data_IF_887745236209
#
_entry.id   IF_887745236209
#
_cell.length_a   1.000
_cell.length_b   1.000
_cell.length_c   1.000
_cell.angle_alpha   90.00
_cell.angle_beta   90.00
_cell.angle_gamma   90.00
#
_symmetry.space_group_name_H-M   'P 1'
#
loop_
_entity.id
_entity.type
_entity.pdbx_description
1 polymer ?
#
# COMPACT_ATOMS: atom_id res chain seq x y z
N UNK A 1 26.35 -10.64 18.10
CA UNK A 1 27.03 -10.67 16.27
C UNK A 1 26.73 -10.98 15.66
N UNK A 2 25.41 -11.48 14.56
CA UNK A 2 25.53 -12.86 13.28
C UNK A 2 26.20 -12.82 12.36
N UNK A 3 26.86 -13.91 12.24
CA UNK A 3 27.63 -14.31 10.91
C UNK A 3 26.33 -14.40 9.66
N UNK A 4 26.54 -13.82 8.70
CA UNK A 4 26.11 -14.49 7.47
C UNK A 4 26.98 -14.93 6.05
N UNK A 5 26.66 -16.12 5.78
CA UNK A 5 27.42 -16.39 4.39
C UNK A 5 26.44 -16.43 3.56
N UNK A 6 27.17 -15.87 2.62
CA UNK A 6 26.54 -14.82 1.27
C UNK A 6 27.16 -15.97 -0.18
N UNK A 7 26.43 -16.14 -0.87
CA UNK A 7 27.38 -16.58 -2.18
C UNK A 7 26.56 -15.81 -3.33
N UNK A 8 27.44 -15.34 -4.59
CA UNK A 8 26.96 -14.49 -5.11
C UNK A 8 27.96 -15.45 -6.50
N UNK A 9 27.23 -15.42 -7.65
CA UNK A 9 27.66 -15.46 -8.60
C UNK A 9 28.62 -14.48 -9.36
N UNK A 10 28.49 -13.29 -9.00
CA UNK A 10 29.47 -12.37 -9.70
C UNK A 10 30.93 -12.35 -8.72
N UNK A 11 31.91 -12.46 -9.76
CA UNK A 11 33.65 -13.03 -8.98
C UNK A 11 34.10 -11.77 -9.13
N UNK A 12 33.59 -10.40 -9.62
CA UNK A 12 34.38 -8.99 -9.60
C UNK A 12 33.89 -8.51 -8.23
N UNK A 13 35.14 -8.11 -7.14
CA UNK A 13 34.38 -7.71 -5.82
C UNK A 13 34.46 -5.90 -6.06
N UNK A 14 34.48 -5.57 -7.16
CA UNK A 14 34.52 -4.15 -7.57
C UNK A 14 32.84 -4.32 -8.00
N UNK A 15 32.67 -4.46 -9.04
CA UNK A 15 31.19 -4.47 -9.65
C UNK A 15 30.21 -5.27 -8.10
N UNK A 16 30.46 -5.80 -6.85
CA UNK A 16 29.80 -6.28 -6.05
C UNK A 16 30.08 -6.08 -4.87
N UNK A 17 30.50 -5.03 -4.69
CA UNK A 17 31.06 -4.85 -3.09
C UNK A 17 30.67 -5.36 -1.55
N UNK A 18 31.05 -6.10 -0.93
CA UNK A 18 30.40 -6.67 0.51
C UNK A 18 29.33 -6.37 0.83
N UNK A 19 29.53 -4.60 0.55
CA UNK A 19 28.16 -3.91 1.68
C UNK A 19 27.36 -4.18 0.94
N UNK A 20 27.12 -3.75 -0.32
CA UNK A 20 26.18 -4.30 -1.12
C UNK A 20 25.36 -4.93 -1.52
N UNK A 21 26.43 -6.78 -1.56
CA UNK A 21 25.49 -8.07 -1.27
C UNK A 21 25.11 -7.90 -0.02
N UNK A 22 25.37 -7.55 1.39
CA UNK A 22 24.45 -7.86 2.74
C UNK A 22 23.25 -6.47 2.77
N UNK A 23 23.58 -5.88 2.01
CA UNK A 23 22.57 -4.88 2.18
C UNK A 23 21.35 -5.38 0.70
N UNK A 24 21.70 -5.95 -0.29
CA UNK A 24 20.90 -6.81 -0.80
C UNK A 24 20.23 -7.65 -0.60
N UNK A 25 20.75 -8.70 0.02
CA UNK A 25 20.73 -9.64 1.21
C UNK A 25 19.60 -9.33 1.94
N UNK A 26 19.17 -8.47 2.84
CA UNK A 26 18.94 -8.33 3.69
C UNK A 26 17.49 -6.94 3.29
N UNK A 27 17.70 -6.68 2.31
CA UNK A 27 16.74 -6.43 1.25
C UNK A 27 16.30 -7.18 1.10
N UNK A 28 16.03 -8.42 0.47
CA UNK A 28 15.55 -9.60 -0.07
C UNK A 28 14.62 -10.16 0.99
N UNK A 29 15.04 -10.36 2.25
CA UNK A 29 14.21 -10.83 3.69
C UNK A 29 12.68 -10.05 3.74
N UNK A 30 12.54 -9.09 3.42
CA UNK A 30 11.93 -7.96 3.82
C UNK A 30 10.26 -8.20 2.91
N UNK A 31 10.67 -8.07 1.70
CA UNK A 31 9.71 -8.68 0.78
C UNK A 31 8.55 -9.69 0.49
N UNK A 32 9.02 -10.92 0.46
CA UNK A 32 8.01 -12.20 0.31
C UNK A 32 7.02 -12.34 1.12
N UNK A 33 7.97 -12.43 2.61
CA UNK A 33 6.87 -12.83 4.12
C UNK A 33 6.02 -11.69 4.38
N UNK A 34 6.02 -10.46 4.06
CA UNK A 34 5.14 -9.71 4.01
C UNK A 34 4.13 -9.19 3.46
N UNK A 35 4.23 -10.08 2.19
CA UNK A 35 4.05 -10.38 1.02
C UNK A 35 2.59 -11.26 1.23
N UNK A 36 2.83 -12.25 1.55
CA UNK A 36 2.35 -13.88 2.01
C UNK A 36 1.67 -13.70 2.84
N UNK A 37 2.22 -13.02 4.52
CA UNK A 37 1.06 -12.41 5.34
C UNK A 37 -0.02 -11.49 5.20
N UNK A 38 0.45 -10.46 4.23
CA UNK A 38 -1.00 -9.93 3.82
C UNK A 38 -1.91 -10.55 3.02
N UNK A 39 -1.61 -12.12 1.74
CA UNK A 39 -2.46 -12.13 1.32
C UNK A 39 -2.86 -13.25 2.14
N UNK A 40 -2.70 -13.65 3.25
CA UNK A 40 -3.69 -14.40 4.44
C UNK A 40 -4.61 -13.38 5.27
N UNK A 41 -4.29 -11.91 5.39
CA UNK A 41 -4.59 -11.40 5.88
C UNK A 41 -6.53 -11.03 5.91
N UNK A 42 -6.94 -11.10 6.95
CA UNK A 42 -8.69 -10.94 6.76
C UNK A 42 -9.61 -10.16 5.93
N UNK A 43 -8.83 -9.16 6.12
CA UNK A 43 -9.24 -7.81 5.22
C UNK A 43 -9.36 -8.16 3.76
N UNK A 44 -8.57 -8.78 3.63
CA UNK A 44 -9.08 -9.40 1.96
C UNK A 44 -9.50 -10.52 1.58
N UNK A 45 -10.62 -10.59 2.73
CA UNK A 45 -11.86 -11.08 1.96
C UNK A 45 -11.86 -13.34 1.57
N UNK A 46 -10.21 -13.50 1.52
CA UNK A 46 -9.68 -14.56 1.15
C UNK A 46 -10.36 -15.89 2.28
N UNK A 47 -10.82 -15.71 3.42
CA UNK A 47 -11.44 -16.68 4.00
C UNK A 47 -13.32 -16.73 3.54
N UNK A 48 -13.69 -15.88 3.17
CA UNK A 48 -15.02 -15.72 2.86
C UNK A 48 -15.26 -16.33 1.10
N UNK A 49 -14.12 -16.46 0.62
CA UNK A 49 -14.30 -16.59 -0.99
C UNK A 49 -14.52 -18.17 -0.74
N UNK A 50 -14.70 -18.97 -0.73
CA UNK A 50 -15.67 -20.66 -0.72
C UNK A 50 -14.82 -20.41 -2.14
N UNK A 51 -13.75 -21.00 -2.32
CA UNK A 51 -12.85 -21.24 -3.76
C UNK A 51 -12.49 -22.74 -3.52
N UNK A 52 -13.57 -23.92 -4.29
CA UNK A 52 -13.66 -25.36 -3.87
C UNK A 52 -12.55 -26.31 -5.30
N UNK A 53 -12.61 -24.77 -6.34
CA UNK A 53 -11.24 -25.28 -7.34
C UNK A 53 -10.37 -25.03 -7.46
N UNK A 54 -9.18 -25.55 -7.75
CA UNK A 54 -7.68 -25.09 -8.06
C UNK A 54 -7.54 -24.00 -9.01
N UNK A 55 -8.47 -24.24 -9.87
CA UNK A 55 -8.59 -22.82 -11.05
C UNK A 55 -8.63 -21.51 -10.28
N UNK A 56 -9.79 -21.68 -9.59
CA UNK A 56 -10.26 -20.77 -8.72
C UNK A 56 -9.65 -19.59 -7.63
N UNK A 57 -8.70 -20.75 -7.14
CA UNK A 57 -7.54 -20.58 -6.08
C UNK A 57 -6.74 -19.87 -6.36
N UNK A 58 -5.96 -20.24 -8.13
CA UNK A 58 -5.07 -19.64 -8.78
C UNK A 58 -4.67 -18.55 -9.40
N UNK A 59 -6.46 -18.28 -9.89
CA UNK A 59 -6.96 -16.82 -10.19
C UNK A 59 -6.94 -15.89 -9.15
N UNK A 60 -7.57 -16.42 -8.23
CA UNK A 60 -7.17 -15.51 -6.84
C UNK A 60 -6.03 -14.71 -6.66
N UNK A 61 -4.90 -15.99 -6.46
CA UNK A 61 -4.14 -15.55 -6.13
C UNK A 61 -2.84 -14.58 -7.00
N UNK A 62 -3.10 -14.87 -8.75
CA UNK A 62 -3.00 -14.06 -9.04
C UNK A 62 -3.34 -12.35 -9.28
N UNK A 63 -4.95 -12.16 -8.67
CA UNK A 63 -5.45 -11.09 -8.63
C UNK A 63 -4.69 -10.35 -7.45
N UNK A 64 -4.71 -11.09 -6.04
CA UNK A 64 -4.17 -10.76 -4.86
C UNK A 64 -2.84 -10.16 -5.08
N UNK A 65 -2.15 -10.87 -5.79
CA UNK A 65 -0.48 -10.40 -6.18
C UNK A 65 -0.44 -9.20 -6.85
N UNK A 66 -1.08 -9.34 -7.69
CA UNK A 66 -1.40 -7.75 -8.80
C UNK A 66 -1.67 -6.80 -7.54
N UNK A 67 -2.58 -6.60 -7.00
CA UNK A 67 -2.98 -6.31 -5.83
C UNK A 67 -2.02 -5.47 -4.75
N UNK A 68 -1.29 -6.33 -4.15
CA UNK A 68 -0.26 -6.28 -3.78
C UNK A 68 1.29 -5.51 -4.35
N UNK A 69 1.32 -5.84 -5.84
CA UNK A 69 1.83 -4.95 -6.45
C UNK A 69 1.66 -3.60 -6.42
N UNK A 70 0.35 -3.37 -6.42
CA UNK A 70 -0.31 -2.18 -6.76
C UNK A 70 0.04 -1.60 -5.41
N UNK A 71 0.09 -2.01 -4.04
CA UNK A 71 -0.24 -1.50 -2.75
C UNK A 71 1.26 -0.46 -2.25
N UNK A 72 2.39 -1.94 -2.93
CA UNK A 72 3.94 -1.64 -2.37
C UNK A 72 4.18 -0.71 -3.26
N UNK A 73 3.54 -0.09 -4.56
CA UNK A 73 4.03 1.02 -5.57
C UNK A 73 2.89 2.00 -4.67
N UNK A 74 1.88 1.97 -4.49
CA UNK A 74 1.53 3.30 -3.82
C UNK A 74 2.23 3.65 -2.52
N UNK A 75 2.48 3.01 -1.71
CA UNK A 75 3.12 2.73 -0.48
C UNK A 75 4.46 3.01 -0.80
N UNK A 76 5.12 3.00 -2.04
CA UNK A 76 6.62 3.57 -2.07
C UNK A 76 5.89 5.06 -2.62
N UNK A 77 5.16 5.52 -3.44
CA UNK A 77 4.87 6.65 -3.84
C UNK A 77 4.70 7.69 -3.10
N UNK A 78 3.92 7.43 -1.69
CA UNK A 78 3.32 7.71 -0.26
C UNK A 78 4.82 8.16 0.48
N UNK A 79 5.17 7.13 0.45
CA UNK A 79 6.75 7.55 1.16
C UNK A 79 7.32 8.76 0.84
N UNK A 80 7.82 8.46 -0.50
CA UNK A 80 8.77 9.12 -1.29
C UNK A 80 8.16 11.19 -1.08
N UNK A 81 7.49 11.30 -1.36
CA UNK A 81 6.06 12.23 -0.91
C UNK A 81 6.47 13.05 0.01
N UNK A 82 6.66 12.22 0.90
CA UNK A 82 6.40 12.41 2.35
C UNK A 82 7.76 12.81 2.90
N UNK A 83 8.72 11.90 2.27
CA UNK A 83 10.67 12.84 2.52
C UNK A 83 10.27 14.03 1.98
N UNK A 84 9.93 14.16 0.58
CA UNK A 84 10.83 14.86 0.23
C UNK A 84 9.95 16.06 0.40
N UNK A 85 8.75 16.48 1.19
CA UNK A 85 8.02 17.53 1.45
C UNK A 85 8.38 17.67 3.30
N UNK A 86 9.12 16.32 3.94
CA UNK A 86 9.23 16.85 5.05
C UNK A 86 7.73 16.63 6.02
N UNK A 87 7.10 16.02 5.35
CA UNK A 87 5.65 15.24 6.29
C UNK A 87 5.38 14.07 6.70
N UNK A 88 4.88 13.86 7.89
CA UNK A 88 4.19 12.94 8.23
C UNK A 88 2.67 12.74 8.59
N UNK A 89 2.40 11.62 8.89
CA UNK A 89 0.77 11.32 8.27
C UNK A 89 0.73 9.99 9.85
N UNK A 90 -0.20 10.00 10.81
CA UNK A 90 -0.31 9.49 11.88
C UNK A 90 -0.38 7.81 11.48
N UNK A 91 0.75 7.16 12.40
CA UNK A 91 0.94 6.07 12.79
C UNK A 91 -0.12 5.00 13.13
N UNK A 92 -0.53 3.79 13.37
CA UNK A 92 -1.37 3.37 14.21
C UNK A 92 -1.76 3.53 15.34
N UNK A 93 -0.49 4.20 16.55
CA UNK A 93 -0.78 4.74 17.62
C UNK A 93 -0.66 6.39 17.70
N UNK A 94 -1.21 6.86 16.74
CA UNK A 94 -1.15 7.87 16.44
C UNK A 94 0.09 9.19 16.55
N UNK A 95 1.51 8.45 16.60
CA UNK A 95 2.75 9.32 15.82
C UNK A 95 3.05 9.40 15.06
N UNK A 96 3.22 10.90 14.32
CA UNK A 96 3.94 11.02 13.26
C UNK A 96 5.09 9.82 12.87
N UNK A 97 4.47 9.32 11.65
CA UNK A 97 5.49 8.54 10.54
C UNK A 97 5.71 9.24 9.13
N UNK A 98 6.59 8.76 8.48
CA UNK A 98 7.25 9.58 7.04
C UNK A 98 6.82 7.85 6.77
N UNK A 99 6.53 6.67 6.90
CA UNK A 99 6.87 5.68 7.01
C UNK A 99 5.83 4.69 6.70
N UNK A 100 4.57 5.56 6.32
CA UNK A 100 3.17 4.37 6.63
C UNK A 100 2.91 3.35 6.01
N UNK A 101 2.17 2.53 6.16
CA UNK A 101 1.73 1.39 5.24
C UNK A 101 0.46 1.55 4.13
N UNK A 102 0.17 0.84 3.30
CA UNK A 102 -0.81 1.27 2.27
C UNK A 102 -2.20 0.79 3.42
N UNK A 103 -1.94 -0.27 4.15
CA UNK A 103 -3.29 -1.18 5.00
C UNK A 103 -3.23 0.46 6.03
N UNK A 104 -2.58 0.73 6.12
CA UNK A 104 -2.64 2.54 7.62
C UNK A 104 -3.96 3.16 7.13
N UNK A 105 -3.35 3.20 5.68
CA UNK A 105 -3.85 4.24 4.82
C UNK A 105 -5.17 4.17 4.93
N UNK A 106 -5.47 2.87 4.03
CA UNK A 106 -6.67 2.58 4.09
C UNK A 106 -7.75 2.53 5.54
N UNK A 107 -7.22 2.03 6.55
CA UNK A 107 -7.82 2.36 7.67
C UNK A 107 -7.82 3.53 8.36
N UNK A 108 -7.55 4.56 7.59
CA UNK A 108 -7.39 5.95 7.88
C UNK A 108 -8.96 6.64 7.16
N UNK A 109 -9.25 5.73 6.11
CA UNK A 109 -10.25 6.35 5.48
C UNK A 109 -11.20 5.46 5.48
N UNK A 110 -11.06 4.76 6.08
CA UNK A 110 -12.67 3.76 7.11
C UNK A 110 -13.48 5.18 7.38
N UNK A 111 -15.03 4.96 7.16
CA UNK A 111 -15.82 5.70 7.43
C UNK A 111 -16.04 7.01 6.79
N UNK A 112 -15.69 6.91 5.66
CA UNK A 112 -15.83 8.22 4.56
C UNK A 112 -16.82 7.40 3.88
N UNK A 113 -17.97 8.19 4.29
CA UNK A 113 -19.71 8.27 3.06
C UNK A 113 -19.33 8.76 2.24
N UNK A 114 -20.03 8.14 1.08
CA UNK A 114 -20.57 9.28 -0.53
C UNK A 114 -22.32 8.81 -0.28
N UNK A 115 -22.80 10.06 -0.33
CA UNK A 115 -23.99 10.63 -0.36
C UNK A 115 -24.24 11.09 -1.70
N UNK A 116 -25.28 10.17 -2.38
CA UNK A 116 -25.95 10.36 -3.85
C UNK A 116 -27.30 11.21 -3.44
N UNK A 117 -27.57 11.81 -4.11
CA UNK A 117 -28.40 12.89 -3.73
C UNK A 117 -28.98 12.52 -5.31
N UNK A 118 -29.76 12.32 -5.58
CA UNK A 118 -30.88 12.66 -6.86
C UNK A 118 -31.82 14.02 -7.09
N UNK A 119 -31.35 14.81 -8.28
CA UNK A 119 -31.41 16.15 -8.68
C UNK A 119 -31.81 16.28 -9.75
N UNK A 120 -33.20 16.51 -9.94
CA UNK A 120 -33.61 16.37 -11.75
C UNK A 120 -32.68 16.52 -12.98
N UNK A 121 -32.94 15.07 -12.75
CA UNK A 121 -31.80 14.01 -13.99
C UNK A 121 -30.46 14.12 -13.53
N UNK A 122 -29.79 14.48 -12.38
CA UNK A 122 -28.22 14.36 -12.19
C UNK A 122 -28.18 13.73 -10.88
N UNK A 123 -27.47 12.79 -10.44
CA UNK A 123 -26.70 12.27 -9.87
C UNK A 123 -25.98 13.36 -8.65
N UNK A 124 -26.19 14.41 -7.91
CA UNK A 124 -25.14 14.82 -7.26
C UNK A 124 -24.38 14.00 -6.14
N UNK A 125 -23.06 14.02 -6.16
CA UNK A 125 -21.87 13.40 -4.93
C UNK A 125 -21.98 13.92 -4.18
N UNK A 126 -21.65 13.65 -2.31
CA UNK A 126 -21.36 14.46 -1.57
C UNK A 126 -20.47 13.46 -0.70
N UNK A 127 -18.78 13.56 -0.30
CA UNK A 127 -17.96 13.02 0.01
C UNK A 127 -18.17 13.55 1.42
N UNK A 128 -19.12 12.36 2.87
CA UNK A 128 -18.99 12.67 4.03
C UNK A 128 -17.41 12.24 5.33
N UNK A 129 -17.60 12.58 5.99
CA UNK A 129 -16.37 12.42 7.11
C UNK A 129 -14.87 12.65 6.38
N UNK A 130 -14.98 13.81 5.13
CA UNK A 130 -13.26 14.13 4.88
C UNK A 130 -12.44 15.20 5.99
N UNK A 131 -11.76 14.52 6.66
CA UNK A 131 -10.80 14.99 7.34
C UNK A 131 -9.30 15.45 6.93
N UNK A 132 -9.07 16.48 7.34
CA UNK A 132 -7.69 17.23 6.47
C UNK A 132 -6.46 16.23 6.28
N UNK A 133 -6.48 15.18 7.32
CA UNK A 133 -5.21 14.29 6.92
C UNK A 133 -5.68 13.50 6.04
N UNK A 134 -7.09 13.17 5.89
CA UNK A 134 -7.44 12.63 4.36
C UNK A 134 -7.47 13.34 3.30
N UNK A 135 -7.02 14.60 3.29
CA UNK A 135 -7.09 15.93 1.81
C UNK A 135 -5.65 15.65 1.54
N UNK A 136 -5.04 15.34 2.63
CA UNK A 136 -3.46 15.53 2.97
C UNK A 136 -2.92 14.22 2.04
N UNK A 137 -3.04 12.94 2.31
CA UNK A 137 -3.12 11.94 2.08
C UNK A 137 -3.37 11.47 0.22
N UNK A 138 -4.40 12.33 -0.09
CA UNK A 138 -5.43 12.39 -1.43
C UNK A 138 -4.07 13.67 -2.35
N UNK A 139 -3.78 14.23 -1.81
CA UNK A 139 -2.68 15.34 -2.67
C UNK A 139 -1.07 14.76 -2.52
N UNK A 140 -0.90 13.94 -1.81
CA UNK A 140 0.25 12.58 -1.78
C UNK A 140 -0.37 12.12 -2.96
N UNK A 141 -1.25 11.41 -3.05
CA UNK A 141 -1.53 10.21 -4.02
C UNK A 141 -2.07 10.82 -5.01
N UNK A 142 -1.99 11.99 -5.48
CA UNK A 142 -1.78 12.71 -6.32
C UNK A 142 -3.28 13.12 -7.57
N UNK A 143 -3.50 14.04 -8.69
CA UNK A 143 -4.37 14.88 -9.20
C UNK A 143 -5.88 13.74 -8.95
N UNK A 144 -5.40 12.64 -10.21
CA UNK A 144 -6.34 11.08 -9.87
C UNK A 144 -7.38 11.13 -8.92
N UNK A 145 -6.47 10.90 -8.21
CA UNK A 145 -6.91 10.03 -6.94
C UNK A 145 -7.62 11.00 -5.84
N UNK A 146 -7.45 12.26 -6.28
CA UNK A 146 -8.22 13.80 -5.48
C UNK A 146 -9.52 13.65 -6.00
N UNK A 147 -9.45 13.59 -7.14
CA UNK A 147 -10.72 14.04 -8.07
C UNK A 147 -12.34 13.07 -7.69
N UNK A 148 -11.53 11.45 -7.33
CA UNK A 148 -12.47 10.22 -6.95
C UNK A 148 -13.33 10.97 -5.46
N UNK A 149 -12.49 11.72 -4.77
CA UNK A 149 -13.13 11.81 -3.47
C UNK A 149 -13.50 14.22 -3.75
N UNK A 150 -13.86 14.46 -4.77
CA UNK A 150 -14.61 15.63 -5.04
C UNK A 150 -16.12 15.82 -4.74
N UNK A 151 -16.73 16.42 -4.49
CA UNK A 151 -18.20 16.49 -4.47
C UNK A 151 -18.37 16.80 -5.88
N UNK A 152 -19.09 16.10 -6.31
CA UNK A 152 -19.46 16.17 -8.00
C UNK A 152 -21.48 17.55 -8.01
N UNK A 153 -21.32 18.50 -8.49
CA UNK A 153 -22.25 19.49 -8.50
C UNK A 153 -23.33 19.27 -9.75
#
# INVERSE_FOLDING_TARGET
>A
MGKFILATNELDEQQLPAEEMLRAYKGQGVGPERGFRFLKDPWFFADSLFLKSPRRIMALVMVMGLALLVYALAERKVRLALQEKGESIPNQVGKPTQAPTMRRIFQMFEGIDVLLIPAEGRVQQRVLNLQPVHRRILRLLGPSVEKCYQDTG
#
